data_IF_721120390140
#
_entry.id   IF_721120390140
#
_cell.length_a   1.000
_cell.length_b   1.000
_cell.length_c   1.000
_cell.angle_alpha   90.00
_cell.angle_beta   90.00
_cell.angle_gamma   90.00
#
_symmetry.space_group_name_H-M   'P 1'
#
loop_
_entity.id
_entity.type
_entity.pdbx_description
1 polymer ?
#
# COMPACT_ATOMS: atom_id res chain seq x y z
N UNK A 1 -10.76 18.13 1.32
CA UNK A 1 -9.41 17.32 1.74
C UNK A 1 -9.67 17.41 3.58
N UNK A 2 -9.45 16.47 4.01
CA UNK A 2 -9.77 16.32 5.30
C UNK A 2 -8.04 15.72 5.84
N UNK A 3 -7.34 16.19 6.32
CA UNK A 3 -6.65 15.82 6.78
C UNK A 3 -5.97 14.33 7.48
N UNK A 4 -7.29 13.63 8.30
CA UNK A 4 -6.85 12.24 8.81
C UNK A 4 -8.60 12.07 9.38
N UNK A 5 -8.88 10.74 8.83
CA UNK A 5 -10.12 10.05 9.32
C UNK A 5 -9.49 9.17 10.64
N UNK A 6 -10.18 9.58 11.98
CA UNK A 6 -10.03 8.74 12.95
C UNK A 6 -11.19 8.26 13.79
N UNK A 7 -12.37 8.97 13.39
CA UNK A 7 -13.86 8.53 14.23
C UNK A 7 -14.76 8.43 12.87
N UNK A 8 -15.69 8.05 13.50
CA UNK A 8 -17.31 7.49 12.78
C UNK A 8 -17.37 8.67 11.96
N UNK A 9 -17.68 9.58 12.81
CA UNK A 9 -18.16 11.01 12.68
C UNK A 9 -17.09 11.60 11.68
N UNK A 10 -16.15 11.97 11.40
CA UNK A 10 -15.34 12.35 9.96
C UNK A 10 -15.62 11.46 8.94
N UNK A 11 -15.71 10.17 9.02
CA UNK A 11 -15.50 9.04 7.95
C UNK A 11 -17.06 9.00 7.57
N UNK A 12 -17.84 9.78 8.21
CA UNK A 12 -19.61 9.56 7.91
C UNK A 12 -19.98 10.83 6.86
N UNK A 13 -19.04 12.06 7.37
CA UNK A 13 -19.40 13.26 6.69
C UNK A 13 -17.99 13.03 5.36
N UNK A 14 -17.16 12.48 5.07
CA UNK A 14 -16.20 12.06 3.97
C UNK A 14 -16.78 11.18 3.29
N UNK A 15 -17.36 10.72 3.82
CA UNK A 15 -18.63 9.27 2.58
C UNK A 15 -19.92 10.11 2.04
N UNK A 16 -20.41 10.80 3.03
CA UNK A 16 -21.61 11.70 2.52
C UNK A 16 -21.09 13.06 1.39
N UNK A 17 -20.45 13.05 1.88
CA UNK A 17 -19.37 14.57 0.78
C UNK A 17 -19.14 13.51 -0.89
N UNK A 18 -18.67 12.76 -0.66
CA UNK A 18 -18.11 12.02 -2.04
C UNK A 18 -19.28 11.11 -2.62
N UNK A 19 -20.46 10.87 -2.05
CA UNK A 19 -21.72 10.34 -2.75
C UNK A 19 -22.37 11.55 -3.26
N UNK A 20 -22.40 12.90 -2.70
CA UNK A 20 -23.08 13.57 -3.13
C UNK A 20 -22.12 14.35 -4.51
N UNK A 21 -20.74 13.73 -4.67
CA UNK A 21 -20.30 14.22 -6.00
C UNK A 21 -18.79 15.36 -5.82
N UNK A 22 -18.53 15.22 -4.53
CA UNK A 22 -17.42 16.37 -4.29
C UNK A 22 -16.33 15.20 -4.04
N UNK A 23 -14.62 15.65 -4.63
CA UNK A 23 -13.46 14.59 -4.57
C UNK A 23 -13.51 14.87 -2.98
N UNK A 24 -13.33 13.75 -2.39
CA UNK A 24 -12.64 13.83 -0.87
C UNK A 24 -11.30 12.90 -1.20
N UNK A 25 -10.13 13.87 -0.29
CA UNK A 25 -9.23 13.28 -0.17
C UNK A 25 -8.57 13.19 1.54
N UNK A 26 -8.17 11.94 2.15
CA UNK A 26 -7.85 12.03 3.10
C UNK A 26 -6.77 10.83 3.67
N UNK A 27 -6.68 11.04 4.49
CA UNK A 27 -5.70 9.96 5.32
C UNK A 27 -6.02 8.76 6.25
N UNK A 28 -5.68 7.05 6.28
CA UNK A 28 -6.07 6.61 7.68
C UNK A 28 -4.84 5.45 8.10
N UNK A 29 -4.56 5.87 9.14
CA UNK A 29 -3.66 4.97 9.16
C UNK A 29 -4.15 3.11 9.27
N UNK A 30 -3.50 2.74 8.54
CA UNK A 30 -3.94 1.34 8.17
C UNK A 30 -2.27 0.90 7.72
N UNK A 31 -2.43 -0.65 7.84
CA UNK A 31 -1.30 -1.06 7.10
C UNK A 31 -1.10 -1.66 5.84
N UNK A 32 -2.11 -1.42 5.21
CA UNK A 32 -2.04 -2.27 3.69
C UNK A 32 -3.46 -1.55 2.76
N UNK A 33 -3.66 -1.53 1.71
CA UNK A 33 -4.76 -0.71 0.66
C UNK A 33 -5.95 -1.55 1.60
N UNK A 34 -5.98 -2.87 1.28
CA UNK A 34 -7.20 -3.46 1.61
C UNK A 34 -7.87 -3.47 3.14
N UNK A 35 -7.01 -3.45 4.04
CA UNK A 35 -7.24 -3.05 5.53
C UNK A 35 -8.01 -1.93 5.61
N UNK A 36 -7.77 -0.97 5.16
CA UNK A 36 -8.56 0.87 4.87
C UNK A 36 -9.85 0.67 4.76
N UNK A 37 -10.34 -0.59 3.98
CA UNK A 37 -11.73 -0.85 3.60
C UNK A 37 -12.12 -1.41 5.29
N UNK A 38 -11.79 -2.86 5.66
CA UNK A 38 -12.17 -2.72 7.00
C UNK A 38 -12.23 -1.84 8.40
N UNK A 39 -10.89 -1.15 8.16
CA UNK A 39 -11.18 -0.13 8.81
C UNK A 39 -12.19 0.57 9.00
N UNK A 40 -12.33 1.44 7.87
CA UNK A 40 -13.93 2.11 7.69
C UNK A 40 -15.13 1.32 8.27
N UNK A 41 -15.15 0.33 7.84
CA UNK A 41 -16.11 -0.62 8.26
C UNK A 41 -16.37 -0.64 10.09
N UNK A 42 -14.97 -0.97 10.45
CA UNK A 42 -14.78 -0.66 12.04
C UNK A 42 -15.30 0.73 12.93
N UNK A 43 -14.96 1.33 11.89
CA UNK A 43 -15.70 2.62 12.50
C UNK A 43 -17.16 2.98 11.56
N UNK A 44 -17.63 2.05 11.99
CA UNK A 44 -19.32 1.90 11.58
C UNK A 44 -19.94 2.76 10.32
N UNK A 45 -19.26 2.79 9.10
CA UNK A 45 -19.70 2.74 7.95
C UNK A 45 -20.10 2.07 7.33
N UNK A 46 -21.53 1.80 6.41
CA UNK A 46 -22.33 0.69 5.62
C UNK A 46 -21.30 0.36 4.38
N UNK A 47 -20.62 -0.89 4.13
CA UNK A 47 -20.34 -1.66 3.43
C UNK A 47 -20.23 -0.90 1.55
N UNK A 48 -21.69 -0.77 1.59
CA UNK A 48 -22.34 -0.11 0.45
C UNK A 48 -21.69 0.97 0.10
N UNK A 49 -22.14 1.53 1.31
CA UNK A 49 -21.47 3.20 0.96
C UNK A 49 -20.24 3.32 0.58
N UNK A 50 -19.31 2.66 1.70
CA UNK A 50 -17.74 2.72 1.47
C UNK A 50 -17.18 1.97 -0.09
N UNK A 51 -18.36 0.82 -0.56
CA UNK A 51 -17.89 0.79 -1.88
C UNK A 51 -18.17 1.66 -2.99
N UNK A 52 -19.81 2.61 -3.16
CA UNK A 52 -19.36 3.91 -3.76
C UNK A 52 -19.24 4.70 -3.74
N UNK A 53 -18.21 5.50 -2.26
CA UNK A 53 -17.71 6.40 -1.95
C UNK A 53 -16.25 6.35 -2.32
N UNK A 54 -15.58 5.13 -2.05
CA UNK A 54 -14.70 5.06 -2.38
C UNK A 54 -13.87 4.85 -3.78
N UNK A 55 -12.80 5.56 -4.27
CA UNK A 55 -12.40 5.24 -5.74
C UNK A 55 -11.03 4.49 -6.05
N UNK A 56 -10.40 4.87 -4.35
CA UNK A 56 -9.33 4.10 -4.80
C UNK A 56 -8.56 4.60 -3.11
N UNK A 57 -7.28 3.46 -2.85
CA UNK A 57 -6.72 3.97 -1.66
C UNK A 57 -5.07 3.53 -2.30
N UNK A 58 -4.49 4.55 -1.47
CA UNK A 58 -3.12 4.70 -2.01
C UNK A 58 -2.30 3.89 -0.58
N UNK A 59 -1.89 2.57 0.07
CA UNK A 59 -0.89 2.70 0.95
C UNK A 59 0.76 2.54 0.80
N UNK A 60 1.01 3.41 1.74
CA UNK A 60 2.69 3.94 1.63
C UNK A 60 3.44 3.76 2.97
N UNK A 61 4.36 3.26 2.36
CA UNK A 61 5.51 2.92 3.26
C UNK A 61 6.92 3.73 3.08
N UNK A 62 7.59 3.99 4.25
CA UNK A 62 8.93 4.76 4.05
C UNK A 62 9.83 3.54 4.20
N UNK A 63 11.11 3.23 3.12
CA UNK A 63 12.13 2.47 3.62
C UNK A 63 13.39 3.52 3.20
N UNK A 64 14.44 2.46 3.78
CA UNK A 64 15.83 3.16 4.05
C UNK A 64 16.08 3.08 2.59
N UNK A 65 16.50 3.77 2.25
CA UNK A 65 17.47 3.80 1.04
C UNK A 65 19.31 3.47 1.14
N UNK A 66 19.91 2.73 0.28
CA UNK A 66 20.69 2.27 0.45
C UNK A 66 21.62 3.33 0.04
N UNK A 67 22.52 3.75 0.82
CA UNK A 67 23.38 4.76 0.39
C UNK A 67 24.54 4.36 -0.52
N UNK A 68 24.36 5.85 -1.61
CA UNK A 68 24.91 5.34 -3.12
C UNK A 68 26.32 5.53 -3.32
N UNK A 69 26.77 6.29 -2.27
CA UNK A 69 28.52 5.92 -1.92
C UNK A 69 28.92 4.83 -1.76
N UNK A 70 28.40 3.52 -1.09
CA UNK A 70 28.97 2.38 -0.17
C UNK A 70 28.75 1.39 -0.49
N UNK A 71 27.24 1.27 -1.03
CA UNK A 71 26.23 -0.15 -1.39
C UNK A 71 27.09 -0.83 -2.34
N UNK A 72 27.37 -2.15 -1.85
CA UNK A 72 28.06 -3.03 -2.81
C UNK A 72 27.25 -3.94 -3.65
N UNK A 73 27.35 -4.40 -4.81
CA UNK A 73 26.37 -5.22 -5.14
C UNK A 73 27.13 -6.91 -5.12
N UNK A 74 25.86 -7.60 -4.96
CA UNK A 74 26.35 -8.81 -4.70
C UNK A 74 25.18 -9.87 -5.38
N UNK A 75 25.49 -11.02 -5.95
CA UNK A 75 24.61 -11.61 -6.08
C UNK A 75 23.48 -12.30 -5.82
N UNK A 76 21.95 -12.10 -6.16
CA UNK A 76 21.28 -13.15 -4.92
C UNK A 76 21.44 -14.21 -5.00
N UNK A 77 21.46 -14.94 -3.83
CA UNK A 77 21.07 -16.05 -3.03
C UNK A 77 19.48 -16.25 -3.89
N UNK A 78 19.31 -18.06 -3.68
CA UNK A 78 18.28 -18.69 -3.91
C UNK A 78 16.92 -17.91 -2.83
N UNK A 79 17.18 -18.42 -2.01
CA UNK A 79 16.42 -17.91 -1.22
C UNK A 79 15.70 -16.11 -1.12
N UNK A 80 16.87 -15.54 -1.83
CA UNK A 80 16.47 -13.66 -1.78
C UNK A 80 15.89 -14.01 -3.81
N UNK A 81 16.14 -15.00 -4.40
CA UNK A 81 15.13 -14.95 -5.58
C UNK A 81 14.01 -15.00 -5.46
N UNK A 82 13.52 -16.44 -4.57
CA UNK A 82 12.30 -17.34 -4.32
C UNK A 82 11.43 -15.84 -3.63
N UNK A 83 11.95 -14.70 -2.95
CA UNK A 83 11.34 -13.85 -2.36
C UNK A 83 10.80 -13.13 -2.87
N UNK A 84 12.01 -12.44 -3.72
CA UNK A 84 11.46 -11.86 -4.79
C UNK A 84 10.56 -12.06 -6.22
N UNK A 85 10.05 -13.39 -5.75
CA UNK A 85 8.76 -14.18 -7.07
C UNK A 85 10.01 -14.48 -8.45
N UNK A 86 11.37 -14.30 -8.29
CA UNK A 86 11.96 -14.64 -9.25
C UNK A 86 12.38 -16.12 -9.70
N UNK A 87 12.81 -16.88 -11.08
CA UNK A 87 13.20 -18.03 -11.19
C UNK A 87 14.92 -18.32 -10.82
N UNK A 88 15.23 -19.68 -10.16
CA UNK A 88 16.56 -19.94 -9.81
C UNK A 88 17.67 -19.69 -10.78
N UNK A 89 17.28 -19.44 -12.02
CA UNK A 89 18.33 -19.18 -13.05
C UNK A 89 18.82 -17.86 -13.13
N UNK A 90 17.61 -17.07 -13.04
CA UNK A 90 17.66 -15.73 -13.28
C UNK A 90 19.18 -15.00 -12.66
N UNK A 91 20.42 -14.55 -13.55
CA UNK A 91 21.53 -14.04 -13.13
C UNK A 91 20.83 -12.22 -12.24
N UNK A 92 20.77 -12.25 -10.97
CA UNK A 92 19.99 -10.97 -10.38
C UNK A 92 20.88 -10.31 -9.45
N UNK A 93 21.55 -9.03 -9.77
CA UNK A 93 22.62 -7.98 -8.88
C UNK A 93 21.70 -7.38 -7.98
N UNK A 94 21.86 -7.72 -6.55
CA UNK A 94 21.23 -6.98 -5.56
C UNK A 94 22.10 -6.12 -5.06
N UNK A 95 21.84 -5.36 -3.96
CA UNK A 95 22.89 -4.41 -3.05
C UNK A 95 22.67 -4.74 -1.67
N UNK A 96 23.61 -4.78 -1.03
CA UNK A 96 23.82 -4.30 0.40
C UNK A 96 24.44 -3.50 0.55
N UNK A 97 24.03 -2.77 2.38
CA UNK A 97 24.46 -2.23 2.73
C UNK A 97 26.08 -2.49 3.41
N UNK A 98 27.16 -1.00 3.37
CA UNK A 98 28.36 -1.21 3.61
C UNK A 98 28.97 -0.53 4.66
N UNK A 99 28.64 0.70 4.51
CA UNK A 99 28.91 1.94 5.74
C UNK A 99 29.93 2.73 5.08
N UNK A 100 29.65 4.11 4.92
CA UNK A 100 30.93 4.88 4.95
C UNK A 100 30.42 6.77 6.31
N UNK A 101 31.79 7.19 5.77
CA UNK A 101 31.82 8.70 6.21
C UNK A 101 30.39 9.46 5.50
N UNK A 102 30.06 9.29 4.68
CA UNK A 102 28.87 10.07 3.93
C UNK A 102 27.28 9.75 4.54
N UNK A 103 27.60 8.41 5.47
CA UNK A 103 26.20 7.55 5.66
C UNK A 103 26.38 7.67 7.29
N UNK A 104 26.86 8.22 8.29
CA UNK A 104 27.97 7.81 9.47
C UNK A 104 27.83 6.33 9.35
N UNK A 105 28.55 5.77 8.63
CA UNK A 105 28.53 3.72 8.78
C UNK A 105 27.58 2.98 8.55
N UNK A 106 25.99 3.88 8.85
CA UNK A 106 25.40 3.34 8.67
C UNK A 106 24.72 2.19 7.26
N UNK A 107 25.43 2.42 6.22
CA UNK A 107 24.89 1.88 4.92
C UNK A 107 23.74 2.47 4.34
N UNK A 108 22.89 3.47 5.38
CA UNK A 108 21.51 4.05 4.44
C UNK A 108 21.92 5.96 4.05
N UNK A 109 21.01 6.19 3.40
CA UNK A 109 21.20 7.84 3.59
C UNK A 109 19.90 7.96 3.06
N UNK A 110 19.13 8.67 3.44
CA UNK A 110 17.75 8.97 2.93
C UNK A 110 16.65 7.82 3.28
N UNK A 111 15.30 8.18 2.83
CA UNK A 111 14.21 7.32 2.71
C UNK A 111 13.83 7.19 1.27
N UNK A 112 12.95 6.28 0.77
CA UNK A 112 12.10 6.21 -0.07
C UNK A 112 10.55 5.78 -0.30
N UNK A 113 10.28 6.24 -0.62
CA UNK A 113 8.53 5.69 -0.91
C UNK A 113 7.98 4.36 -1.57
N UNK A 114 7.61 3.55 -0.63
CA UNK A 114 7.28 2.18 -1.55
C UNK A 114 5.50 2.42 -1.52
N UNK A 115 5.04 1.92 -2.58
CA UNK A 115 3.66 2.02 -2.73
C UNK A 115 2.56 1.32 -3.35
N UNK A 116 1.87 0.96 -2.33
CA UNK A 116 0.59 -0.29 -3.00
C UNK A 116 -0.42 0.74 -3.12
N UNK A 117 -1.06 0.92 -4.59
CA UNK A 117 -2.07 1.16 -5.66
C UNK A 117 -3.25 -0.15 -5.48
N UNK A 118 -4.55 0.70 -4.84
CA UNK A 118 -6.01 -0.13 -5.39
C UNK A 118 -6.71 0.31 -5.27
N UNK A 119 -7.48 0.59 -7.03
CA UNK A 119 -8.13 1.09 -7.46
C UNK A 119 -9.56 0.01 -7.43
N UNK A 120 -10.76 0.64 -6.68
CA UNK A 120 -11.89 0.28 -6.87
C UNK A 120 -12.58 0.04 -8.12
N UNK A 121 -12.66 -1.07 -8.21
CA UNK A 121 -12.98 -1.57 -9.76
C UNK A 121 -14.51 -1.91 -9.36
N UNK A 122 -15.31 -2.01 -10.39
CA UNK A 122 -16.62 -2.87 -10.03
C UNK A 122 -16.76 -4.06 -9.36
N UNK A 123 -15.76 -4.89 -9.80
CA UNK A 123 -15.98 -6.36 -9.18
C UNK A 123 -15.10 -6.16 -7.27
N UNK A 124 -13.86 -5.36 -7.15
CA UNK A 124 -14.06 -4.82 -5.90
C UNK A 124 -15.05 -4.25 -4.95
N UNK A 125 -16.22 -3.45 -5.78
CA UNK A 125 -17.35 -2.77 -5.09
C UNK A 125 -18.31 -3.53 -4.97
N UNK A 126 -18.29 -5.01 -5.90
CA UNK A 126 -19.56 -6.06 -5.16
C UNK A 126 -18.68 -7.20 -4.10
N UNK A 127 -17.42 -7.09 -3.84
CA UNK A 127 -16.69 -7.65 -2.86
C UNK A 127 -16.78 -7.29 -1.55
N UNK A 128 -16.24 -5.71 -1.36
CA UNK A 128 -16.41 -4.54 -0.55
C UNK A 128 -18.33 -4.64 0.07
N UNK A 129 -19.41 -4.51 -1.11
CA UNK A 129 -20.58 -4.46 -0.90
C UNK A 129 -21.03 -5.78 0.34
N UNK A 130 -20.62 -7.03 -0.04
CA UNK A 130 -20.83 -8.44 0.35
C UNK A 130 -20.21 -8.59 1.58
N UNK A 131 -20.09 -7.90 2.36
CA UNK A 131 -18.42 -7.84 3.20
C UNK A 131 -17.51 -8.90 3.25
N UNK A 132 -16.99 -9.69 1.96
CA UNK A 132 -16.09 -10.83 1.94
C UNK A 132 -14.79 -10.68 2.88
N UNK A 133 -14.21 -9.92 2.94
CA UNK A 133 -13.08 -10.17 3.96
C UNK A 133 -12.09 -9.76 3.33
N UNK A 134 -10.89 -8.95 3.92
CA UNK A 134 -9.80 -8.25 4.13
C UNK A 134 -8.86 -9.13 2.80
N UNK A 135 -9.42 -10.91 2.94
CA UNK A 135 -8.11 -11.40 2.11
C UNK A 135 -8.53 -11.45 0.40
N UNK A 136 -9.80 -12.16 0.75
CA UNK A 136 -10.54 -12.23 -0.56
C UNK A 136 -10.46 -10.42 -1.53
N UNK A 137 -10.59 -9.61 -1.10
CA UNK A 137 -10.64 -8.44 -1.50
C UNK A 137 -9.03 -8.34 -1.99
N UNK A 138 -7.76 -8.26 -1.27
CA UNK A 138 -6.60 -8.39 -1.68
C UNK A 138 -5.92 -9.63 -2.79
N UNK A 139 -6.62 -10.69 -2.44
CA UNK A 139 -6.68 -11.32 -3.47
C UNK A 139 -7.07 -10.78 -4.97
N UNK A 140 -8.25 -10.60 -5.32
CA UNK A 140 -9.07 -9.82 -5.98
C UNK A 140 -7.84 -8.87 -6.74
N UNK A 141 -7.40 -7.45 -5.74
CA UNK A 141 -6.77 -6.40 -6.22
C UNK A 141 -5.45 -7.01 -6.92
N UNK A 142 -5.03 -7.93 -6.02
CA UNK A 142 -3.42 -8.33 -6.92
C UNK A 142 -3.65 -9.36 -8.34
N UNK A 143 -4.90 -9.33 -8.59
CA UNK A 143 -5.25 -10.27 -9.88
C UNK A 143 -5.45 -9.11 -10.77
N UNK A 144 -5.44 -7.93 -10.49
CA UNK A 144 -5.98 -6.95 -11.81
C UNK A 144 -4.86 -5.87 -11.99
N UNK A 145 -4.03 -5.15 -11.20
CA UNK A 145 -3.43 -4.18 -11.29
C UNK A 145 -2.83 -3.57 -9.42
N UNK A 146 -2.93 -4.45 -8.88
CA UNK A 146 -1.98 -4.08 -7.84
C UNK A 146 -0.56 -3.58 -8.50
N UNK A 147 -0.13 -2.36 -8.48
CA UNK A 147 1.30 -2.45 -9.26
C UNK A 147 2.44 -2.30 -7.98
N UNK A 148 2.90 -3.52 -7.89
CA UNK A 148 3.73 -3.30 -7.14
C UNK A 148 4.90 -2.63 -7.36
N UNK A 149 5.04 -1.43 -6.48
CA UNK A 149 6.31 -0.51 -6.65
C UNK A 149 7.34 -1.30 -6.36
N UNK A 150 7.90 -1.34 -7.67
CA UNK A 150 9.79 -1.83 -7.45
C UNK A 150 9.97 -0.61 -7.06
#
# INVERSE_FOLDING_TARGET
>A
MIGEIRDQETASIAVQASITGHLVVSTLHTNSSASTITRLEDMGIESYLIADSVIGVIAQRLVRRLCPFCKKPKQATKDEKEFMGMREEEDVTIYEPCGCSKCDNTGFKGRIGVYEIMQITPKLKTIISKREGADILKEEALKKECIPCV
#
